data_IF_402640146836
#
_entry.id   IF_402640146836
#
_cell.length_a   1.000
_cell.length_b   1.000
_cell.length_c   1.000
_cell.angle_alpha   90.00
_cell.angle_beta   90.00
_cell.angle_gamma   90.00
#
_symmetry.space_group_name_H-M   'P 1'
#
loop_
_entity.id
_entity.type
_entity.pdbx_description
1 polymer ?
#
# COMPACT_ATOMS: atom_id res chain seq x y z
N UNK A 1 -6.92 -14.29 21.60
CA UNK A 1 -6.99 -13.00 20.80
C UNK A 1 -6.62 -14.54 19.50
N UNK A 2 -7.74 -14.81 18.44
CA UNK A 2 -7.81 -15.77 17.06
C UNK A 2 -6.61 -15.44 16.57
N UNK A 3 -6.31 -16.48 15.85
CA UNK A 3 -5.36 -16.36 15.04
C UNK A 3 -5.17 -15.35 13.89
N UNK A 4 -6.41 -14.86 13.07
CA UNK A 4 -6.65 -14.03 11.91
C UNK A 4 -7.11 -12.48 12.76
N UNK A 5 -7.73 -12.26 14.01
CA UNK A 5 -7.42 -10.75 14.65
C UNK A 5 -5.98 -10.32 14.82
N UNK A 6 -5.04 -11.66 14.95
CA UNK A 6 -3.08 -11.14 14.98
C UNK A 6 -2.80 -10.55 13.69
N UNK A 7 -3.07 -11.61 12.88
CA UNK A 7 -3.01 -11.33 11.37
C UNK A 7 -3.55 -10.38 10.91
N UNK A 8 -4.92 -9.76 11.18
CA UNK A 8 -5.57 -8.64 10.64
C UNK A 8 -4.83 -7.52 11.03
N UNK A 9 -4.83 -7.46 11.95
CA UNK A 9 -3.69 -6.21 13.12
C UNK A 9 -1.93 -6.06 12.98
N UNK A 10 -1.47 -7.57 12.78
CA UNK A 10 -0.27 -6.90 12.08
C UNK A 10 0.17 -6.44 10.54
N UNK A 11 -0.52 -7.29 9.57
CA UNK A 11 -0.60 -7.31 8.34
C UNK A 11 -1.44 -5.94 7.79
N UNK A 12 -2.37 -5.66 8.99
CA UNK A 12 -3.35 -4.01 8.67
C UNK A 12 -2.00 -2.55 8.73
N UNK A 13 -1.36 -3.06 10.46
CA UNK A 13 -0.93 -2.28 10.62
C UNK A 13 0.58 -1.89 9.86
N UNK A 14 1.14 -2.83 9.61
CA UNK A 14 2.35 -2.97 8.42
C UNK A 14 2.12 -2.18 7.52
N UNK A 15 0.51 -2.95 6.60
CA UNK A 15 0.51 -2.15 5.26
C UNK A 15 0.19 -0.71 5.57
N UNK A 16 -0.10 0.02 6.85
CA UNK A 16 -0.70 1.53 6.91
C UNK A 16 0.80 2.00 7.19
N UNK A 17 1.57 1.33 7.92
CA UNK A 17 2.92 2.13 8.14
C UNK A 17 4.02 2.55 7.07
N UNK A 18 3.95 1.25 6.06
CA UNK A 18 4.83 0.98 5.02
C UNK A 18 3.44 2.48 4.36
N UNK A 19 2.60 2.09 3.88
CA UNK A 19 2.28 3.32 3.26
C UNK A 19 2.50 5.12 3.64
N UNK A 20 2.66 5.02 4.80
CA UNK A 20 3.14 6.55 5.30
C UNK A 20 4.48 6.31 4.96
N UNK A 21 5.70 5.59 4.99
CA UNK A 21 6.61 5.45 4.59
C UNK A 21 7.01 6.31 3.51
N UNK A 22 8.50 7.52 3.99
CA UNK A 22 8.69 8.44 2.83
C UNK A 22 9.57 8.08 1.53
N UNK A 23 10.29 6.96 1.82
CA UNK A 23 10.99 6.27 0.50
C UNK A 23 9.95 5.10 -0.27
N UNK A 24 10.33 5.51 -1.47
CA UNK A 24 9.84 4.25 -2.58
C UNK A 24 9.91 2.93 -2.20
N UNK A 25 11.21 2.83 -1.85
CA UNK A 25 11.70 1.17 -1.76
C UNK A 25 10.75 0.93 -0.67
N UNK A 26 10.18 1.63 0.46
CA UNK A 26 9.24 0.36 1.62
C UNK A 26 7.64 1.19 1.23
N UNK A 27 7.53 1.67 0.13
CA UNK A 27 6.16 2.58 -0.27
C UNK A 27 5.38 1.37 -0.74
N UNK A 28 6.15 1.01 -1.59
CA UNK A 28 6.09 -0.26 -2.60
C UNK A 28 5.29 -1.38 -1.77
N UNK A 29 6.14 -1.86 -0.64
CA UNK A 29 5.46 -2.73 0.17
C UNK A 29 4.08 -3.12 0.94
N UNK A 30 4.07 -1.74 0.74
CA UNK A 30 2.45 -1.34 1.32
C UNK A 30 1.40 -2.33 0.84
N UNK A 31 1.02 -2.16 -0.66
CA UNK A 31 -0.08 -3.10 -0.92
C UNK A 31 0.27 -4.68 -0.78
N UNK A 32 1.28 -4.99 -0.65
CA UNK A 32 1.63 -6.25 -0.54
C UNK A 32 1.28 -6.82 0.93
N UNK A 33 0.98 -6.12 1.69
CA UNK A 33 0.73 -6.75 2.50
C UNK A 33 -0.40 -6.21 3.22
N UNK A 34 -1.01 -5.39 2.69
CA UNK A 34 -2.61 -4.95 2.82
C UNK A 34 -3.25 -6.11 1.64
N UNK A 35 -2.72 -6.78 0.24
CA UNK A 35 -3.43 -7.80 0.08
C UNK A 35 -3.40 -9.18 0.82
N UNK A 36 -1.97 -9.48 1.41
CA UNK A 36 -1.95 -10.56 2.35
C UNK A 36 -2.95 -10.48 3.92
N UNK A 37 -3.71 -9.27 4.05
CA UNK A 37 -4.07 -8.99 5.19
C UNK A 37 -5.71 -9.73 4.27
N UNK A 38 -6.13 -9.17 3.48
CA UNK A 38 -7.30 -9.36 3.02
C UNK A 38 -8.49 -10.52 3.12
N UNK A 39 -7.37 -12.11 2.76
CA UNK A 39 -8.18 -13.03 3.29
C UNK A 39 -8.54 -13.03 4.73
N UNK A 40 -7.93 -11.87 5.19
CA UNK A 40 -8.18 -12.74 7.11
C UNK A 40 -9.41 -11.87 7.23
N UNK A 41 -9.86 -10.46 6.82
CA UNK A 41 -10.54 -9.36 6.38
C UNK A 41 -11.76 -10.18 6.31
N UNK A 42 -11.75 -10.84 5.28
CA UNK A 42 -12.52 -11.37 4.53
C UNK A 42 -13.37 -12.66 4.76
N UNK A 43 -12.52 -13.84 5.73
CA UNK A 43 -12.41 -14.40 6.81
C UNK A 43 -13.50 -14.53 7.77
N UNK A 44 -13.10 -13.53 8.43
CA UNK A 44 -13.19 -12.71 9.95
C UNK A 44 -14.82 -11.99 10.07
N UNK A 45 -15.01 -11.30 8.77
CA UNK A 45 -16.04 -10.52 8.52
C UNK A 45 -17.23 -11.26 8.00
N UNK A 46 -16.91 -12.37 7.23
CA UNK A 46 -18.06 -13.49 7.09
C UNK A 46 -18.38 -14.34 7.69
N UNK A 47 -17.55 -14.81 8.78
CA UNK A 47 -17.63 -15.48 9.99
C UNK A 47 -18.19 -14.48 11.51
N UNK A 48 -18.55 -13.29 11.60
CA UNK A 48 -18.82 -12.46 12.07
C UNK A 48 -19.86 -11.77 11.74
N UNK A 49 -20.99 -12.53 10.60
CA UNK A 49 -22.15 -11.82 9.89
C UNK A 49 -21.84 -10.30 9.60
N UNK A 50 -20.79 -9.94 9.11
CA UNK A 50 -20.40 -8.15 9.52
C UNK A 50 -20.53 -7.81 8.28
N UNK A 51 -21.72 -7.68 7.24
CA UNK A 51 -21.88 -7.83 5.51
C UNK A 51 -21.05 -6.34 5.53
N UNK A 52 -21.83 -5.34 6.50
CA UNK A 52 -20.83 -3.75 5.86
C UNK A 52 -19.06 -3.93 6.08
N UNK A 53 -18.68 -4.56 7.02
CA UNK A 53 -16.95 -4.86 6.73
C UNK A 53 -16.61 -5.89 6.06
N UNK A 54 -17.65 -6.76 5.42
CA UNK A 54 -17.22 -7.55 4.39
C UNK A 54 -17.16 -7.02 2.96
N UNK A 55 -18.03 -5.84 2.63
CA UNK A 55 -17.92 -4.95 1.55
C UNK A 55 -16.86 -4.01 1.19
N UNK A 56 -16.72 -3.59 2.61
CA UNK A 56 -15.66 -2.56 2.80
C UNK A 56 -14.08 -3.02 2.49
N UNK A 57 -14.22 -4.84 2.77
CA UNK A 57 -12.70 -5.44 2.15
C UNK A 57 -12.64 -5.97 1.22
N UNK A 58 -13.93 -6.03 0.31
CA UNK A 58 -13.70 -5.79 -1.30
C UNK A 58 -13.17 -4.79 -1.67
N UNK A 59 -13.77 -3.28 -1.44
CA UNK A 59 -13.41 -1.87 -1.91
C UNK A 59 -11.82 -1.86 -1.70
N UNK A 60 -11.24 -2.39 -0.18
CA UNK A 60 -10.04 -2.34 0.14
C UNK A 60 -9.15 -3.13 -0.37
N UNK A 61 -9.44 -4.48 -1.11
CA UNK A 61 -8.76 -5.26 -1.46
C UNK A 61 -8.69 -4.90 -3.31
N UNK A 62 -9.34 -3.65 -3.40
CA UNK A 62 -9.37 -3.22 -4.75
C UNK A 62 -8.19 -2.06 -4.81
N UNK A 63 -8.35 -1.42 -3.55
CA UNK A 63 -7.53 -0.06 -3.43
C UNK A 63 -5.85 -0.74 -3.75
N UNK A 64 -5.77 -2.02 -2.67
CA UNK A 64 -4.62 -2.81 -2.59
C UNK A 64 -4.05 -3.55 -3.87
N UNK A 65 -4.77 -3.76 -4.58
CA UNK A 65 -4.76 -4.24 -6.19
C UNK A 65 -4.15 -3.07 -7.06
N UNK A 66 -4.63 -1.70 -6.60
CA UNK A 66 -3.98 -0.14 -7.35
C UNK A 66 -2.90 -0.37 -7.47
N UNK A 67 -2.36 -0.23 -5.85
CA UNK A 67 -1.36 -0.02 -5.32
C UNK A 67 -0.52 -0.80 -5.52
N UNK A 68 -0.58 -2.40 -6.18
CA UNK A 68 0.06 -3.55 -6.39
C UNK A 68 0.67 -2.99 -7.85
N UNK A 69 -0.35 -2.82 -8.60
CA UNK A 69 -0.25 -2.35 -10.34
C UNK A 69 0.41 -0.90 -10.17
N UNK A 70 0.35 -0.02 -9.82
CA UNK A 70 1.06 0.75 -9.51
C UNK A 70 2.92 1.01 -9.42
N UNK A 71 2.85 0.01 -8.17
CA UNK A 71 4.33 0.03 -7.47
C UNK A 71 5.58 -0.94 -8.32
N UNK A 72 4.38 -2.41 -8.61
CA UNK A 72 5.30 -3.52 -8.99
C UNK A 72 4.88 -3.53 -10.59
N UNK A 73 3.65 -3.46 -11.82
CA UNK A 73 3.23 -3.79 -12.54
C UNK A 73 3.63 -2.82 -13.40
N UNK A 74 3.24 -1.20 -13.01
CA UNK A 74 3.94 -0.07 -13.96
C UNK A 74 3.97 0.76 -13.28
N UNK A 75 5.55 0.49 -12.61
CA UNK A 75 5.80 1.81 -12.12
C UNK A 75 6.35 2.82 -12.90
N UNK A 76 5.64 4.23 -12.40
CA UNK A 76 6.28 5.17 -13.41
C UNK A 76 7.82 5.48 -12.76
N UNK A 77 8.46 5.42 -14.12
CA UNK A 77 10.03 5.60 -13.82
C UNK A 77 9.70 7.31 -13.73
N UNK A 78 9.95 7.64 -12.24
CA UNK A 78 10.60 9.05 -11.97
C UNK A 78 11.69 9.73 -13.00
N UNK A 79 11.02 9.77 -14.09
CA UNK A 79 12.12 10.23 -15.46
C UNK A 79 13.29 11.45 -14.18
N UNK A 80 14.00 11.37 -14.14
CA UNK A 80 15.19 12.13 -13.25
C UNK A 80 15.42 13.31 -14.15
N UNK A 81 13.98 14.62 -13.74
CA UNK A 81 14.58 15.91 -14.18
C UNK A 81 15.64 16.28 -13.70
N UNK A 82 16.88 15.78 -14.22
CA UNK A 82 17.97 16.24 -14.11
C UNK A 82 17.77 18.08 -13.58
N UNK A 83 17.81 18.81 -12.51
CA UNK A 83 17.62 19.73 -12.28
C UNK A 83 18.44 20.56 -13.16
N UNK A 84 17.93 21.29 -14.25
CA UNK A 84 19.07 21.99 -15.33
C UNK A 84 19.27 22.79 -14.16
N UNK A 85 20.54 22.55 -13.68
CA UNK A 85 21.30 23.92 -13.02
C UNK A 85 21.63 25.02 -13.73
N UNK A 86 20.60 25.98 -13.98
CA UNK A 86 21.30 27.19 -14.88
C UNK A 86 22.18 28.01 -13.56
N UNK A 87 23.24 27.31 -13.84
CA UNK A 87 24.24 28.13 -12.89
C UNK A 87 24.58 29.43 -13.97
N UNK A 88 23.95 30.86 -13.33
CA UNK A 88 23.93 32.17 -14.46
C UNK A 88 25.35 31.91 -14.26
N UNK A 89 26.31 31.99 -15.56
CA UNK A 89 27.78 32.30 -15.88
C UNK A 89 28.14 33.80 -15.39
N UNK A 90 28.79 34.06 -14.39
CA UNK A 90 29.12 35.24 -13.63
C UNK A 90 30.64 35.51 -14.49
N UNK A 91 30.21 36.43 -14.99
CA UNK A 91 31.57 37.31 -15.87
C UNK A 91 31.43 38.35 -15.25
N UNK A 92 32.25 39.60 -15.34
CA UNK A 92 33.52 39.64 -15.51
C UNK A 92 34.18 39.45 -14.43
#
# INVERSE_FOLDING_TARGET
>A
MSFDQIAIALLGALAAWLSQARGEGSRKWAPVFGMLGQPFWFYASWQAEQWGIFAVSIIYAGAWARGLWVYWISPRRQHGMGSIQLVPGRKP
#
